data_IF_790045565587
#
_entry.id   IF_790045565587
#
_cell.length_a   1.000
_cell.length_b   1.000
_cell.length_c   1.000
_cell.angle_alpha   90.00
_cell.angle_beta   90.00
_cell.angle_gamma   90.00
#
_symmetry.space_group_name_H-M   'P 1'
#
loop_
_entity.id
_entity.type
_entity.pdbx_description
1 polymer ?
#
# COMPACT_ATOMS: atom_id res chain seq x y z
N UNK A 1 19.30 -60.20 -10.50
CA UNK A 1 18.05 -60.47 -10.97
C UNK A 1 17.19 -60.65 -9.75
N UNK A 2 16.36 -59.33 -9.81
CA UNK A 2 15.04 -59.42 -9.39
C UNK A 2 14.76 -58.68 -8.09
N UNK A 3 14.07 -57.75 -7.62
CA UNK A 3 13.51 -57.33 -7.03
C UNK A 3 13.78 -56.85 -5.39
N UNK A 4 13.96 -55.25 -4.60
CA UNK A 4 12.76 -54.61 -5.10
C UNK A 4 11.91 -54.50 -3.46
N UNK A 5 12.06 -53.69 -2.58
CA UNK A 5 11.45 -53.17 -1.65
C UNK A 5 12.15 -51.99 -0.66
N UNK A 6 11.52 -50.24 -0.91
CA UNK A 6 11.14 -49.77 -0.36
C UNK A 6 10.05 -49.08 -0.44
N UNK A 7 9.31 -48.91 0.23
CA UNK A 7 8.23 -48.14 0.93
C UNK A 7 8.16 -47.80 2.01
N UNK A 8 7.89 -46.64 2.61
CA UNK A 8 7.45 -45.72 3.76
C UNK A 8 7.46 -44.57 3.19
N UNK A 9 6.24 -43.58 2.69
CA UNK A 9 6.50 -42.09 2.88
C UNK A 9 6.05 -41.93 4.04
N UNK A 10 6.16 -40.55 5.28
CA UNK A 10 5.21 -40.05 5.64
C UNK A 10 6.19 -38.37 5.62
N UNK A 11 4.81 -37.98 4.35
CA UNK A 11 4.65 -36.44 4.88
C UNK A 11 3.26 -36.08 5.04
N UNK A 12 3.34 -35.62 6.08
CA UNK A 12 1.98 -35.00 7.16
C UNK A 12 1.38 -33.74 5.96
N UNK A 13 0.53 -34.20 5.06
CA UNK A 13 -0.82 -33.72 4.62
C UNK A 13 -1.71 -34.41 4.37
N UNK A 14 -2.17 -33.56 5.98
CA UNK A 14 -3.38 -33.89 6.62
C UNK A 14 -4.22 -33.66 5.44
N UNK A 15 -5.72 -34.32 4.94
CA UNK A 15 -6.60 -34.20 3.99
C UNK A 15 -6.60 -33.17 2.58
N UNK A 16 -5.93 -33.56 1.35
CA UNK A 16 -6.87 -33.39 0.76
C UNK A 16 -6.97 -34.49 -0.60
N UNK A 17 -7.89 -35.43 -0.27
CA UNK A 17 -8.14 -36.85 -0.88
C UNK A 17 -9.33 -36.11 -2.58
N UNK A 18 -9.90 -34.91 -2.34
CA UNK A 18 -10.20 -34.48 -3.57
C UNK A 18 -9.97 -33.31 -4.43
N UNK A 19 -8.68 -33.32 -4.57
CA UNK A 19 -8.17 -32.39 -5.47
C UNK A 19 -8.45 -32.32 -6.79
N UNK A 20 -8.34 -33.21 -7.74
CA UNK A 20 -8.68 -34.08 -9.04
C UNK A 20 -10.19 -33.51 -9.44
N UNK A 21 -10.87 -33.95 -8.16
CA UNK A 21 -12.28 -33.14 -8.17
C UNK A 21 -12.57 -31.91 -8.07
N UNK A 22 -11.91 -31.15 -7.25
CA UNK A 22 -11.83 -29.88 -7.33
C UNK A 22 -11.32 -28.46 -8.37
N UNK A 23 -10.48 -28.67 -9.05
CA UNK A 23 -9.81 -28.55 -10.24
C UNK A 23 -11.16 -28.64 -11.21
N UNK A 24 -11.22 -29.62 -11.33
CA UNK A 24 -12.38 -30.47 -12.74
C UNK A 24 -14.19 -29.59 -11.89
N UNK A 25 -13.97 -29.66 -11.29
CA UNK A 25 -15.01 -28.52 -10.79
C UNK A 25 -15.30 -27.01 -10.86
N UNK A 26 -14.11 -26.22 -11.05
CA UNK A 26 -13.46 -25.09 -10.83
C UNK A 26 -13.78 -25.00 -12.70
N UNK A 27 -13.14 -25.55 -13.18
CA UNK A 27 -12.93 -25.48 -14.84
C UNK A 27 -14.52 -25.72 -15.47
N UNK A 28 -15.50 -26.61 -14.46
CA UNK A 28 -16.88 -26.54 -15.12
C UNK A 28 -17.72 -25.63 -14.76
N UNK A 29 -17.71 -25.17 -13.53
CA UNK A 29 -18.04 -23.72 -13.24
C UNK A 29 -18.32 -22.60 -13.65
N UNK A 30 -16.93 -22.22 -14.87
CA UNK A 30 -16.46 -21.07 -15.77
C UNK A 30 -16.54 -21.24 -16.86
N UNK A 31 -16.93 -22.40 -17.78
CA UNK A 31 -17.94 -22.73 -18.33
C UNK A 31 -19.48 -22.13 -18.78
N UNK A 32 -20.04 -22.19 -17.45
CA UNK A 32 -21.44 -22.00 -17.57
C UNK A 32 -21.45 -20.32 -17.81
N UNK A 33 -21.12 -19.91 -17.90
CA UNK A 33 -21.11 -17.98 -18.21
C UNK A 33 -20.86 -17.38 -19.21
N UNK A 34 -20.08 -18.66 -20.36
CA UNK A 34 -20.41 -17.86 -21.58
C UNK A 34 -21.93 -18.32 -22.19
N UNK A 35 -22.73 -17.47 -22.11
CA UNK A 35 -24.02 -16.82 -22.63
C UNK A 35 -24.93 -16.25 -22.03
N UNK A 36 -24.98 -15.37 -22.79
CA UNK A 36 -25.82 -13.76 -22.50
C UNK A 36 -24.75 -12.60 -21.07
N UNK A 37 -24.93 -11.05 -21.65
CA UNK A 37 -24.02 -10.26 -21.20
C UNK A 37 -24.99 -9.96 -19.51
N UNK A 38 -23.68 -10.50 -18.61
CA UNK A 38 -23.62 -10.32 -16.83
C UNK A 38 -21.99 -9.94 -16.80
N UNK A 39 -21.99 -9.08 -15.32
CA UNK A 39 -21.05 -8.43 -15.07
C UNK A 39 -19.73 -9.98 -14.96
N UNK A 40 -18.44 -9.44 -14.85
CA UNK A 40 -17.16 -10.12 -14.80
C UNK A 40 -17.50 -9.83 -13.43
N UNK A 41 -17.38 -11.52 -12.62
CA UNK A 41 -17.67 -11.74 -11.35
C UNK A 41 -16.04 -11.52 -11.25
N UNK A 42 -15.22 -10.34 -10.22
CA UNK A 42 -14.18 -10.41 -9.79
C UNK A 42 -13.73 -11.65 -8.98
N UNK A 43 -12.49 -12.44 -10.07
CA UNK A 43 -12.21 -13.53 -9.17
C UNK A 43 -11.62 -13.06 -7.71
N UNK A 44 -12.44 -13.81 -6.79
CA UNK A 44 -11.55 -13.50 -5.21
C UNK A 44 -10.75 -13.51 -5.18
N UNK A 45 -9.66 -13.01 -4.52
CA UNK A 45 -8.39 -13.05 -4.30
C UNK A 45 -7.99 -14.25 -3.72
N UNK A 46 -7.39 -14.97 -4.60
CA UNK A 46 -7.47 -16.66 -3.93
C UNK A 46 -5.60 -16.38 -3.27
N UNK A 47 -5.45 -16.52 -2.12
CA UNK A 47 -4.29 -16.38 -1.62
C UNK A 47 -3.10 -18.08 -1.89
N UNK A 48 -2.01 -17.56 -2.96
CA UNK A 48 -1.29 -19.04 -2.89
C UNK A 48 0.22 -18.67 -2.92
N UNK A 49 0.78 -19.59 -2.29
CA UNK A 49 2.25 -18.94 -2.23
C UNK A 49 2.59 -20.68 -2.78
N UNK A 50 3.34 -21.09 -3.16
CA UNK A 50 4.05 -22.22 -3.66
C UNK A 50 5.72 -22.33 -4.17
N UNK A 51 6.49 -23.02 -3.72
CA UNK A 51 7.77 -23.38 -3.30
C UNK A 51 8.34 -24.42 -4.51
N UNK A 52 8.89 -24.98 -5.31
CA UNK A 52 10.03 -25.79 -5.78
C UNK A 52 11.34 -25.44 -6.27
N UNK A 53 12.15 -26.84 -6.05
CA UNK A 53 13.43 -27.11 -6.32
C UNK A 53 13.26 -27.91 -7.32
N UNK A 54 14.60 -26.86 -8.28
CA UNK A 54 15.04 -27.29 -9.78
C UNK A 54 15.33 -28.93 -9.37
N UNK A 55 15.80 -29.14 -7.87
CA UNK A 55 16.65 -30.77 -7.53
C UNK A 55 16.22 -30.90 -6.28
N UNK A 56 15.92 -31.86 -5.69
CA UNK A 56 15.66 -32.38 -4.23
C UNK A 56 16.96 -33.21 -3.61
N UNK A 57 17.44 -33.55 -4.16
CA UNK A 57 19.04 -34.44 -4.27
C UNK A 57 20.40 -33.64 -4.36
N UNK A 58 21.40 -33.52 -4.03
CA UNK A 58 22.75 -32.95 -4.46
C UNK A 58 23.82 -33.93 -4.07
N UNK A 59 24.28 -34.86 -4.87
CA UNK A 59 25.47 -36.08 -4.90
C UNK A 59 26.77 -35.21 -5.12
N UNK A 60 28.02 -35.69 -3.99
CA UNK A 60 28.86 -35.43 -4.91
C UNK A 60 30.17 -36.58 -4.49
N UNK A 61 30.83 -37.04 -5.14
CA UNK A 61 31.58 -38.25 -4.88
C UNK A 61 33.04 -37.41 -4.52
N UNK A 62 33.49 -38.38 -3.49
CA UNK A 62 34.84 -38.10 -3.06
C UNK A 62 36.01 -38.15 -4.13
N UNK A 63 36.29 -38.27 -4.80
CA UNK A 63 36.86 -37.94 -6.29
C UNK A 63 36.85 -36.81 -7.11
N UNK A 64 35.26 -36.85 -7.45
CA UNK A 64 35.14 -34.72 -8.06
C UNK A 64 35.83 -34.24 -6.87
N UNK A 65 35.71 -34.31 -5.66
CA UNK A 65 36.01 -33.37 -4.44
C UNK A 65 37.84 -33.46 -4.52
N UNK A 66 38.12 -34.74 -4.22
CA UNK A 66 39.94 -34.67 -3.71
C UNK A 66 40.95 -34.34 -5.30
N UNK A 67 39.94 -34.11 -6.27
CA UNK A 67 40.71 -33.84 -7.71
C UNK A 67 40.36 -32.21 -7.55
N UNK A 68 39.04 -31.69 -7.00
CA UNK A 68 39.50 -30.20 -7.18
C UNK A 68 40.46 -29.53 -6.70
N UNK A 69 40.27 -27.99 -6.95
CA UNK A 69 41.54 -27.42 -6.24
C UNK A 69 40.98 -27.00 -5.26
N UNK A 70 41.58 -27.24 -3.85
CA UNK A 70 41.47 -27.02 -2.44
C UNK A 70 40.77 -27.82 -2.11
N UNK A 71 40.64 -28.86 -2.74
CA UNK A 71 39.58 -30.91 -2.00
C UNK A 71 38.34 -30.09 -1.62
N UNK A 72 37.71 -29.21 -2.56
CA UNK A 72 36.27 -28.54 -2.14
C UNK A 72 35.84 -28.70 -3.63
N UNK A 73 33.93 -29.29 -3.12
CA UNK A 73 33.43 -29.61 -4.13
C UNK A 73 32.26 -28.57 -4.09
N UNK A 74 31.67 -27.91 -4.61
CA UNK A 74 30.54 -27.27 -4.87
C UNK A 74 29.28 -27.35 -5.95
N UNK A 75 28.12 -27.05 -5.47
CA UNK A 75 26.88 -27.76 -6.05
C UNK A 75 26.19 -26.16 -5.61
N UNK A 76 24.97 -26.36 -6.87
CA UNK A 76 24.07 -25.09 -6.71
C UNK A 76 22.62 -25.78 -6.30
N UNK A 77 21.58 -25.31 -5.62
CA UNK A 77 20.19 -25.30 -5.37
C UNK A 77 19.40 -24.64 -5.56
N UNK A 78 18.74 -25.14 -6.68
CA UNK A 78 18.07 -23.25 -6.96
C UNK A 78 16.61 -23.44 -6.41
N UNK A 79 15.62 -22.82 -5.55
CA UNK A 79 14.79 -22.60 -5.27
C UNK A 79 13.82 -21.49 -5.86
N UNK A 80 12.66 -21.89 -6.57
CA UNK A 80 11.66 -21.01 -7.18
C UNK A 80 10.42 -20.82 -6.36
N UNK A 81 9.93 -19.59 -6.10
CA UNK A 81 9.16 -19.57 -5.49
C UNK A 81 7.83 -18.49 -6.15
N UNK A 82 6.76 -19.13 -6.13
CA UNK A 82 5.82 -18.71 -6.80
C UNK A 82 4.27 -18.11 -5.89
N UNK A 83 3.66 -17.41 -6.39
CA UNK A 83 2.48 -17.51 -5.37
C UNK A 83 1.69 -15.66 -6.09
N UNK A 84 0.61 -15.43 -4.78
CA UNK A 84 0.10 -14.26 -4.62
C UNK A 84 -0.10 -14.14 -3.17
N UNK A 85 0.35 -13.14 -2.85
CA UNK A 85 0.41 -12.56 -1.03
C UNK A 85 0.56 -11.35 -0.92
N UNK A 86 -0.50 -10.72 0.05
CA UNK A 86 -0.46 -9.71 0.00
C UNK A 86 0.91 -8.21 0.77
N UNK A 87 1.46 -9.22 1.80
CA UNK A 87 2.39 -8.81 2.74
C UNK A 87 4.22 -9.65 2.37
N UNK A 88 4.00 -10.23 1.21
CA UNK A 88 4.98 -10.96 0.65
C UNK A 88 5.40 -12.01 1.71
N UNK A 89 6.55 -12.52 1.58
CA UNK A 89 7.27 -13.93 1.84
C UNK A 89 8.56 -13.88 2.94
N UNK A 90 8.86 -14.78 3.80
CA UNK A 90 10.36 -15.37 3.82
C UNK A 90 10.65 -16.68 3.92
N UNK A 91 11.55 -16.80 3.32
CA UNK A 91 12.64 -18.04 2.63
C UNK A 91 13.30 -18.83 4.05
N UNK A 92 13.29 -19.51 4.45
CA UNK A 92 14.19 -19.89 5.80
C UNK A 92 14.76 -21.22 5.31
N UNK A 93 16.34 -21.05 5.46
CA UNK A 93 16.73 -22.37 5.77
C UNK A 93 17.04 -23.01 6.61
N UNK A 94 17.23 -24.52 7.16
CA UNK A 94 17.43 -25.31 8.27
C UNK A 94 18.15 -26.56 7.77
N UNK A 95 18.14 -27.45 8.42
CA UNK A 95 18.32 -29.00 8.52
C UNK A 95 16.95 -29.59 9.32
N UNK A 96 16.23 -30.66 8.81
CA UNK A 96 15.34 -31.28 9.24
C UNK A 96 15.22 -31.87 10.53
N UNK A 97 16.47 -31.47 11.43
CA UNK A 97 16.78 -31.48 12.76
C UNK A 97 17.72 -30.89 13.54
N UNK A 98 18.17 -30.96 14.81
CA UNK A 98 19.38 -30.31 15.27
C UNK A 98 20.96 -30.94 15.02
N UNK A 99 21.27 -31.74 14.59
CA UNK A 99 22.20 -32.28 13.49
C UNK A 99 22.01 -31.54 12.15
N UNK A 100 23.61 -30.88 12.17
CA UNK A 100 23.98 -29.71 11.05
C UNK A 100 25.03 -30.09 10.49
N UNK A 101 25.70 -31.82 10.87
CA UNK A 101 26.88 -32.48 9.91
C UNK A 101 25.82 -33.17 8.70
N UNK A 102 27.02 -33.87 8.35
CA UNK A 102 26.83 -35.03 7.19
C UNK A 102 26.74 -35.93 7.91
N UNK A 103 26.10 -36.79 8.43
CA UNK A 103 26.42 -37.78 9.02
C UNK A 103 26.99 -39.28 7.90
N UNK A 104 27.84 -40.27 8.39
CA UNK A 104 28.10 -41.44 8.16
C UNK A 104 26.99 -42.27 8.45
N UNK A 105 26.44 -43.16 7.02
CA UNK A 105 24.92 -43.79 7.03
C UNK A 105 25.54 -45.27 7.87
N UNK A 106 26.58 -45.53 7.83
CA UNK A 106 27.70 -46.59 8.50
C UNK A 106 27.08 -46.84 9.90
N UNK A 107 26.17 -47.95 10.24
CA UNK A 107 25.70 -47.82 11.65
C UNK A 107 27.12 -47.59 12.67
N UNK A 108 28.00 -48.45 12.42
CA UNK A 108 29.12 -48.33 13.15
C UNK A 108 30.20 -47.15 13.43
N UNK A 109 29.90 -46.32 11.78
CA UNK A 109 31.01 -44.65 12.50
C UNK A 109 30.31 -44.46 13.13
N UNK A 110 31.72 -42.97 13.68
CA UNK A 110 30.79 -42.04 14.07
C UNK A 110 31.31 -40.86 13.28
N UNK A 111 31.99 -41.00 12.42
CA UNK A 111 32.40 -40.23 11.45
C UNK A 111 31.10 -39.05 10.85
N UNK A 112 32.04 -37.81 10.66
CA UNK A 112 30.64 -36.66 10.52
C UNK A 112 31.56 -36.00 8.93
N UNK A 113 31.02 -35.08 8.62
CA UNK A 113 31.27 -33.67 7.46
C UNK A 113 30.67 -32.48 8.48
N UNK A 114 31.61 -32.17 9.19
CA UNK A 114 30.94 -30.82 10.24
C UNK A 114 30.45 -29.58 9.56
N UNK A 115 29.34 -29.19 10.14
CA UNK A 115 28.97 -27.49 9.86
C UNK A 115 30.06 -26.47 10.06
N UNK A 116 30.85 -25.76 9.22
CA UNK A 116 31.62 -24.81 9.63
C UNK A 116 30.87 -24.32 10.71
N UNK A 117 31.86 -23.34 11.99
CA UNK A 117 31.54 -22.42 13.16
C UNK A 117 31.33 -21.17 12.51
N UNK A 118 31.71 -20.45 11.75
CA UNK A 118 31.60 -18.78 11.60
C UNK A 118 32.16 -18.76 10.07
N UNK A 119 31.36 -17.60 9.63
CA UNK A 119 31.21 -16.94 8.41
C UNK A 119 32.90 -17.17 7.78
N UNK A 120 33.04 -17.92 6.64
CA UNK A 120 34.33 -18.07 6.19
C UNK A 120 34.45 -18.18 4.67
N UNK A 121 35.72 -17.37 3.96
CA UNK A 121 35.41 -17.98 2.69
C UNK A 121 35.43 -19.66 1.73
N UNK A 122 35.69 -19.34 0.75
CA UNK A 122 35.17 -20.87 -0.12
C UNK A 122 36.56 -21.58 0.39
N UNK A 123 37.99 -20.55 0.17
CA UNK A 123 39.05 -21.05 0.41
C UNK A 123 39.91 -21.01 1.67
N UNK A 124 39.42 -20.83 2.41
CA UNK A 124 39.41 -21.29 4.00
C UNK A 124 38.63 -21.82 4.75
N UNK A 125 37.91 -22.85 4.07
CA UNK A 125 36.72 -23.65 4.74
C UNK A 125 38.60 -24.87 5.35
N UNK A 126 37.77 -25.32 6.78
CA UNK A 126 38.23 -26.56 7.24
C UNK A 126 38.17 -27.32 6.55
N UNK A 127 38.66 -28.88 6.62
CA UNK A 127 38.73 -30.33 6.55
C UNK A 127 37.72 -30.52 7.20
N UNK A 128 36.91 -31.59 6.06
CA UNK A 128 36.00 -32.46 6.39
C UNK A 128 34.44 -31.41 7.18
N UNK A 129 34.72 -30.05 6.70
CA UNK A 129 33.29 -29.79 7.02
C UNK A 129 32.63 -29.24 5.57
N UNK A 130 31.32 -28.84 5.90
CA UNK A 130 30.53 -28.12 4.83
C UNK A 130 29.95 -26.86 5.45
N UNK A 131 29.23 -26.05 3.98
CA UNK A 131 28.73 -24.49 4.44
C UNK A 131 27.85 -24.12 2.96
N UNK A 132 27.10 -23.38 3.78
CA UNK A 132 25.96 -22.99 2.25
C UNK A 132 26.65 -21.34 2.14
N UNK A 133 25.86 -21.14 0.75
CA UNK A 133 26.08 -19.83 0.72
C UNK A 133 25.10 -18.80 -0.05
N UNK A 134 24.90 -17.81 -0.64
CA UNK A 134 23.31 -17.32 -1.01
C UNK A 134 23.39 -16.13 -2.40
N UNK A 135 23.06 -16.22 -3.11
CA UNK A 135 23.39 -15.42 -4.48
C UNK A 135 23.13 -13.57 -4.04
N UNK A 136 22.50 -13.46 -3.76
CA UNK A 136 22.08 -11.86 -3.03
C UNK A 136 23.48 -10.93 -2.67
N UNK A 137 24.09 -11.82 -1.58
CA UNK A 137 25.46 -10.72 -1.50
C UNK A 137 26.65 -10.93 -2.95
N UNK A 138 27.34 -9.61 -2.86
CA UNK A 138 28.44 -9.46 -3.92
C UNK A 138 29.51 -10.61 -4.00
N UNK A 139 29.93 -10.78 -2.91
CA UNK A 139 30.57 -12.27 -2.43
C UNK A 139 29.86 -13.02 -1.54
N UNK A 140 30.66 -14.74 -1.78
CA UNK A 140 30.45 -15.81 -1.67
C UNK A 140 30.82 -15.89 -0.19
N UNK A 141 30.31 -15.30 0.84
CA UNK A 141 31.10 -15.91 1.77
C UNK A 141 29.57 -17.18 2.36
N UNK A 142 30.82 -18.22 3.25
CA UNK A 142 29.87 -19.18 3.29
C UNK A 142 29.38 -19.46 4.90
N UNK A 143 28.79 -19.60 5.21
CA UNK A 143 27.63 -19.62 6.18
C UNK A 143 27.61 -21.33 7.34
N UNK A 144 27.49 -21.04 8.27
CA UNK A 144 27.56 -22.49 8.92
C UNK A 144 25.74 -22.82 8.66
N UNK A 145 25.93 -24.05 8.58
CA UNK A 145 24.64 -25.11 8.41
C UNK A 145 23.55 -24.61 9.68
N UNK A 146 22.41 -24.01 9.08
CA UNK A 146 21.54 -23.41 10.34
C UNK A 146 20.88 -24.92 10.66
N UNK A 147 20.37 -25.52 12.40
CA UNK A 147 19.83 -26.04 12.75
C UNK A 147 18.40 -25.52 12.66
N UNK A 148 17.24 -26.62 13.21
CA UNK A 148 16.10 -26.70 13.39
C UNK A 148 15.46 -25.65 14.19
N UNK A 149 16.06 -25.44 15.41
CA UNK A 149 15.84 -24.66 16.39
C UNK A 149 16.50 -23.26 15.79
N UNK A 150 16.96 -22.85 14.87
CA UNK A 150 17.43 -21.75 14.46
C UNK A 150 17.92 -21.41 13.38
N UNK A 151 16.87 -21.59 12.05
CA UNK A 151 16.39 -21.30 10.81
C UNK A 151 17.25 -20.22 10.48
N UNK A 152 18.03 -19.72 9.12
CA UNK A 152 18.45 -18.43 8.83
C UNK A 152 17.25 -17.88 7.61
N UNK A 153 16.98 -16.99 7.82
CA UNK A 153 16.52 -16.18 6.68
C UNK A 153 17.55 -16.38 5.53
N UNK A 154 17.24 -16.50 4.23
CA UNK A 154 17.70 -16.58 3.09
C UNK A 154 17.16 -16.12 2.27
N UNK A 155 16.04 -15.18 1.83
CA UNK A 155 15.73 -14.31 1.33
C UNK A 155 13.84 -13.97 1.41
N UNK A 156 13.36 -13.55 0.44
CA UNK A 156 11.92 -12.88 0.83
C UNK A 156 11.88 -12.20 -0.04
N UNK A 157 10.28 -11.69 0.69
CA UNK A 157 9.78 -9.88 0.44
C UNK A 157 9.32 -9.57 1.71
N UNK A 158 9.28 -8.29 1.37
CA UNK A 158 8.76 -7.42 2.37
C UNK A 158 8.07 -6.41 1.75
N UNK A 159 7.36 -6.29 0.50
CA UNK A 159 6.87 -5.48 -0.32
C UNK A 159 5.52 -5.15 -0.09
N UNK A 160 5.30 -4.11 0.66
CA UNK A 160 4.00 -3.55 0.75
C UNK A 160 3.01 -3.30 -1.30
N UNK A 161 2.37 -3.84 -1.37
CA UNK A 161 1.72 -3.39 -2.30
C UNK A 161 2.57 -3.61 -4.09
N UNK A 162 2.90 -4.56 -4.36
CA UNK A 162 3.56 -5.03 -5.74
C UNK A 162 3.02 -6.39 -6.32
N UNK A 163 1.98 -6.19 -7.32
CA UNK A 163 1.68 -7.69 -8.04
C UNK A 163 2.72 -7.99 -8.84
N UNK A 164 3.25 -9.23 -8.36
CA UNK A 164 4.56 -10.17 -8.98
C UNK A 164 4.08 -11.35 -9.72
N UNK A 165 4.30 -11.37 -11.08
CA UNK A 165 3.90 -12.12 -11.89
C UNK A 165 4.83 -13.09 -12.07
N UNK A 166 6.18 -12.68 -11.65
CA UNK A 166 7.28 -13.73 -11.74
C UNK A 166 7.58 -14.05 -10.78
N UNK A 167 8.24 -15.66 -10.91
CA UNK A 167 8.77 -16.25 -9.57
C UNK A 167 9.83 -15.72 -9.32
N UNK A 168 9.98 -16.05 -8.27
CA UNK A 168 11.61 -14.99 -7.31
C UNK A 168 12.65 -16.47 -7.46
N UNK A 169 13.99 -16.02 -7.67
CA UNK A 169 14.67 -17.71 -7.77
C UNK A 169 16.13 -17.39 -6.56
N UNK A 170 16.10 -18.02 -5.81
CA UNK A 170 17.09 -18.41 -4.86
C UNK A 170 18.04 -19.20 -5.01
N UNK A 171 19.22 -19.25 -5.43
CA UNK A 171 20.28 -19.96 -5.84
C UNK A 171 21.28 -19.71 -3.97
N UNK A 172 21.04 -21.04 -3.43
CA UNK A 172 21.68 -21.60 -2.17
C UNK A 172 23.06 -22.37 -3.07
N UNK A 173 24.31 -22.22 -2.44
CA UNK A 173 25.42 -22.66 -3.05
C UNK A 173 26.05 -24.01 -1.52
N UNK A 174 25.99 -24.74 -2.05
CA UNK A 174 26.71 -25.93 -0.97
C UNK A 174 28.02 -26.27 -1.23
N UNK A 175 29.12 -26.09 -0.15
CA UNK A 175 30.48 -26.44 -0.26
C UNK A 175 30.55 -27.51 0.47
N UNK A 176 31.05 -28.38 0.22
CA UNK A 176 31.96 -29.54 1.07
C UNK A 176 33.39 -29.30 1.12
N UNK A 177 34.31 -29.98 1.87
CA UNK A 177 35.82 -29.92 1.90
C UNK A 177 35.88 -31.10 2.50
N UNK A 178 36.72 -31.99 1.64
CA UNK A 178 37.62 -33.27 2.65
C UNK A 178 38.77 -33.35 2.46
N UNK A 179 39.27 -34.64 3.54
CA UNK A 179 40.96 -34.58 2.96
C UNK A 179 40.53 -35.77 3.04
N UNK A 180 42.14 -36.92 2.79
CA UNK A 180 42.33 -37.92 2.82
C UNK A 180 42.17 -39.03 3.87
N UNK A 181 41.90 -38.65 4.89
CA UNK A 181 41.64 -39.74 6.11
C UNK A 181 40.17 -39.58 6.23
N UNK A 182 38.83 -39.07 6.03
CA UNK A 182 38.02 -39.02 5.82
C UNK A 182 37.21 -40.61 6.01
N UNK A 183 37.09 -41.15 6.45
CA UNK A 183 36.64 -42.71 6.84
C UNK A 183 35.51 -42.34 5.60
N UNK A 184 35.89 -44.04 4.51
CA UNK A 184 34.96 -44.65 3.63
C UNK A 184 33.48 -44.50 4.05
N UNK A 185 32.13 -44.07 3.28
CA UNK A 185 31.19 -44.23 3.61
C UNK A 185 30.39 -43.10 3.04
N UNK A 186 28.80 -43.20 2.76
CA UNK A 186 27.87 -42.41 2.29
C UNK A 186 27.59 -41.67 3.62
N UNK A 187 27.81 -40.10 3.36
CA UNK A 187 27.64 -39.01 4.15
C UNK A 187 25.94 -38.45 3.99
N UNK A 188 25.27 -38.14 4.82
CA UNK A 188 24.00 -37.56 4.40
C UNK A 188 23.67 -36.41 5.68
N UNK A 189 22.56 -35.25 5.01
CA UNK A 189 21.78 -34.62 5.69
C UNK A 189 21.05 -34.31 4.81
N UNK A 190 19.71 -33.73 5.94
CA UNK A 190 18.28 -33.09 4.68
C UNK A 190 18.44 -31.51 5.24
N UNK A 191 18.83 -30.55 3.68
CA UNK A 191 18.06 -29.40 3.74
C UNK A 191 16.93 -29.10 3.77
N UNK A 192 16.36 -28.18 4.58
CA UNK A 192 14.61 -27.72 4.64
C UNK A 192 14.88 -26.44 4.05
N UNK A 193 13.99 -26.15 3.12
CA UNK A 193 13.62 -24.63 2.79
C UNK A 193 12.02 -24.62 2.92
N UNK A 194 12.19 -23.67 4.07
CA UNK A 194 10.56 -23.23 4.23
C UNK A 194 10.20 -21.65 3.81
N UNK A 195 9.43 -21.68 3.17
CA UNK A 195 8.36 -20.39 2.44
C UNK A 195 7.16 -19.96 3.35
N UNK A 196 7.18 -18.99 4.17
CA UNK A 196 5.95 -18.63 4.72
C UNK A 196 5.83 -17.17 5.03
N UNK A 197 4.25 -17.32 4.43
CA UNK A 197 3.56 -15.27 3.89
C UNK A 197 4.12 -14.92 5.34
N UNK A 198 4.63 -13.41 5.31
CA UNK A 198 4.69 -11.96 6.11
C UNK A 198 3.28 -12.81 7.44
N UNK A 199 3.25 -12.10 8.54
CA UNK A 199 1.96 -11.59 8.82
C UNK A 199 1.52 -10.35 8.28
N UNK A 200 0.06 -10.24 7.85
CA UNK A 200 -0.77 -9.00 7.09
C UNK A 200 -2.18 -8.47 7.99
N UNK A 201 -2.34 -7.57 8.28
CA UNK A 201 -3.51 -6.81 8.65
C UNK A 201 -4.37 -7.04 7.62
N UNK A 202 -5.66 -7.57 7.87
CA UNK A 202 -6.97 -7.49 6.36
C UNK A 202 -7.14 -6.36 6.75
N UNK A 203 -7.21 -5.79 5.44
CA UNK A 203 -7.62 -4.07 5.35
C UNK A 203 -9.02 -4.02 4.28
N UNK A 204 -9.90 -3.34 4.77
CA UNK A 204 -11.23 -2.82 3.80
C UNK A 204 -10.70 -1.59 2.98
N UNK A 205 -10.63 -1.70 1.76
CA UNK A 205 -9.96 -0.42 0.85
C UNK A 205 -10.67 -0.92 -0.13
N UNK A 206 -11.11 0.97 -0.29
CA UNK A 206 -12.29 1.47 -1.40
C UNK A 206 -11.48 1.70 -2.53
N UNK A 207 -12.22 1.77 -3.96
CA UNK A 207 -11.33 2.48 -5.22
C UNK A 207 -11.97 3.64 -5.12
N UNK A 208 -10.52 4.58 -5.81
CA UNK A 208 -10.68 6.17 -5.91
C UNK A 208 -12.20 6.43 -6.27
N UNK A 209 -12.19 5.64 -7.73
CA UNK A 209 -13.64 5.69 -8.44
C UNK A 209 -14.75 5.05 -8.26
N UNK A 210 -15.04 4.50 -6.65
CA UNK A 210 -15.81 3.48 -6.70
C UNK A 210 -17.28 4.44 -6.33
N UNK A 211 -17.53 4.99 -5.96
CA UNK A 211 -18.72 6.10 -6.02
C UNK A 211 -19.07 6.43 -7.43
N UNK A 212 -17.85 6.80 -8.38
CA UNK A 212 -18.37 7.63 -9.42
C UNK A 212 -19.10 6.80 -10.38
N UNK A 213 -18.28 5.13 -10.18
CA UNK A 213 -18.94 3.93 -11.20
C UNK A 213 -20.29 3.66 -11.05
N UNK A 214 -20.81 4.37 -9.94
CA UNK A 214 -22.55 4.39 -9.72
C UNK A 214 -23.43 4.99 -10.18
N UNK A 215 -22.86 6.45 -11.00
CA UNK A 215 -23.34 7.23 -11.38
C UNK A 215 -24.36 7.24 -12.34
N UNK A 216 -25.56 7.60 -12.55
CA UNK A 216 -26.85 7.33 -13.06
C UNK A 216 -26.38 7.62 -14.42
N UNK A 217 -25.89 8.79 -14.31
CA UNK A 217 -25.53 9.84 -16.31
C UNK A 217 -24.03 9.67 -15.92
N UNK A 218 -23.57 9.19 -17.17
CA UNK A 218 -22.21 9.10 -17.64
C UNK A 218 -21.78 10.47 -17.97
N UNK A 219 -21.08 11.07 -16.67
CA UNK A 219 -20.55 12.69 -16.61
C UNK A 219 -21.74 13.68 -15.93
N UNK A 220 -22.83 13.56 -16.00
CA UNK A 220 -23.39 13.67 -14.42
C UNK A 220 -23.63 13.42 -13.08
N UNK A 221 -23.14 13.59 -11.94
CA UNK A 221 -23.65 13.05 -11.00
C UNK A 221 -24.77 13.57 -10.47
N UNK A 222 -25.79 12.99 -10.67
CA UNK A 222 -27.37 13.67 -9.62
C UNK A 222 -27.28 12.81 -7.99
N UNK A 223 -26.20 12.33 -7.51
CA UNK A 223 -26.22 11.83 -6.19
C UNK A 223 -26.00 12.95 -5.32
N UNK A 224 -27.24 13.26 -4.38
CA UNK A 224 -27.46 14.19 -3.86
C UNK A 224 -26.86 13.86 -2.23
N UNK A 225 -26.92 12.35 -1.77
CA UNK A 225 -26.26 12.03 -0.51
C UNK A 225 -25.14 10.84 -1.10
N UNK A 226 -24.42 10.11 -0.20
CA UNK A 226 -23.73 9.01 -0.09
C UNK A 226 -23.86 8.52 1.21
N UNK A 227 -24.54 7.45 1.89
CA UNK A 227 -24.87 6.67 3.07
C UNK A 227 -24.55 5.50 3.36
N UNK A 228 -23.91 5.09 3.87
CA UNK A 228 -23.50 3.91 4.87
C UNK A 228 -25.03 2.34 5.55
N UNK A 229 -25.52 1.97 5.13
CA UNK A 229 -26.15 1.30 5.82
C UNK A 229 -25.48 0.52 6.83
N UNK A 230 -26.47 -0.47 7.59
CA UNK A 230 -26.06 -1.61 8.41
C UNK A 230 -26.14 -3.00 7.80
N UNK A 231 -27.01 -3.16 7.07
CA UNK A 231 -27.26 -4.55 5.77
C UNK A 231 -27.98 -3.98 4.64
N UNK A 232 -27.81 -4.67 3.92
CA UNK A 232 -28.33 -4.57 2.55
C UNK A 232 -29.88 -5.21 2.49
N UNK A 233 -30.92 -4.30 2.11
CA UNK A 233 -31.96 -4.82 1.67
C UNK A 233 -32.26 -5.58 0.67
N UNK A 234 -33.30 -6.76 0.88
CA UNK A 234 -33.38 -7.97 0.27
C UNK A 234 -33.93 -7.56 -1.24
N UNK A 235 -34.29 -6.36 -1.71
CA UNK A 235 -35.10 -5.60 -2.61
C UNK A 235 -34.24 -5.02 -3.79
N UNK A 236 -32.27 -5.03 -3.26
CA UNK A 236 -31.67 -4.42 -4.02
C UNK A 236 -30.76 -5.60 -5.11
N UNK A 237 -31.19 -5.30 -6.29
CA UNK A 237 -30.52 -5.95 -6.96
C UNK A 237 -29.65 -5.59 -7.90
N UNK A 238 -29.37 -4.09 -8.14
CA UNK A 238 -28.10 -3.53 -8.93
C UNK A 238 -27.12 -3.44 -7.67
N UNK A 239 -26.65 -4.54 -7.37
CA UNK A 239 -25.04 -4.02 -6.69
C UNK A 239 -23.88 -3.89 -7.35
N UNK A 240 -22.96 -2.90 -6.59
CA UNK A 240 -21.72 -2.99 -7.31
C UNK A 240 -20.67 -3.02 -6.43
N UNK A 241 -19.33 -3.78 -6.42
CA UNK A 241 -18.49 -3.87 -5.96
C UNK A 241 -17.61 -2.29 -5.72
N UNK A 242 -17.11 -1.61 -4.72
CA UNK A 242 -16.63 -0.55 -4.74
C UNK A 242 -15.02 -0.67 -4.39
N UNK A 243 -14.73 -1.68 -4.05
CA UNK A 243 -13.15 -2.00 -3.02
C UNK A 243 -11.97 -1.94 -4.21
N UNK A 244 -11.00 -1.84 -3.78
CA UNK A 244 -9.55 -2.12 -4.64
C UNK A 244 -9.45 -3.57 -5.09
N UNK A 245 -8.94 -4.27 -6.00
CA UNK A 245 -8.42 -5.35 -6.07
C UNK A 245 -7.66 -6.04 -4.74
N UNK A 246 -7.02 -4.68 -4.20
CA UNK A 246 -6.21 -5.08 -2.22
C UNK A 246 -6.99 -5.46 -1.50
N UNK A 247 -8.39 -4.88 -1.62
CA UNK A 247 -8.92 -5.69 -0.26
C UNK A 247 -9.12 -6.36 0.10
N UNK A 248 -9.46 -6.81 1.49
CA UNK A 248 -9.39 -8.25 2.26
C UNK A 248 -11.02 -8.43 1.83
N UNK A 249 -11.87 -7.10 2.12
CA UNK A 249 -13.43 -7.02 2.45
C UNK A 249 -14.22 -6.42 0.74
N UNK A 250 -15.32 -7.10 0.75
CA UNK A 250 -16.43 -6.10 0.08
C UNK A 250 -16.49 -4.93 0.57
N UNK A 251 -16.78 -3.92 -0.37
CA UNK A 251 -17.93 -2.50 -0.11
C UNK A 251 -18.82 -2.97 -1.01
N UNK A 252 -20.29 -3.01 -1.10
CA UNK A 252 -20.88 -3.23 -1.74
C UNK A 252 -21.64 -2.11 -1.28
N UNK A 253 -22.47 -1.42 -3.17
CA UNK A 253 -22.77 0.11 -2.89
C UNK A 253 -23.85 -0.04 -4.64
N UNK A 254 -24.73 1.07 -4.45
CA UNK A 254 -25.84 0.73 -4.93
C UNK A 254 -26.62 2.17 -5.30
N UNK A 255 -26.98 2.66 -6.24
CA UNK A 255 -27.99 3.83 -6.13
C UNK A 255 -29.45 3.97 -6.58
N UNK A 256 -30.13 4.52 -5.53
CA UNK A 256 -31.44 4.61 -4.88
C UNK A 256 -31.93 5.67 -6.39
N UNK A 257 -32.63 5.45 -6.93
CA UNK A 257 -33.27 7.00 -7.93
C UNK A 257 -34.26 7.49 -7.44
N UNK A 258 -34.63 6.83 -6.43
CA UNK A 258 -35.87 7.65 -5.60
C UNK A 258 -35.47 8.76 -4.71
N UNK A 259 -34.39 8.44 -3.76
CA UNK A 259 -33.81 9.07 -2.73
C UNK A 259 -32.52 9.98 -3.39
N UNK A 260 -32.06 10.05 -4.86
CA UNK A 260 -30.84 10.49 -5.43
C UNK A 260 -29.98 10.01 -5.03
N UNK A 261 -29.45 8.84 -3.77
CA UNK A 261 -28.48 8.31 -3.09
C UNK A 261 -28.24 6.84 -3.62
N UNK A 262 -26.55 7.32 -3.40
CA UNK A 262 -25.91 6.53 -3.29
C UNK A 262 -25.76 5.67 -1.83
N UNK A 263 -26.05 4.20 -1.28
CA UNK A 263 -25.93 3.56 -0.39
C UNK A 263 -24.39 2.72 -0.75
N UNK A 264 -23.70 2.28 0.64
CA UNK A 264 -22.78 1.61 0.39
C UNK A 264 -23.09 0.90 2.05
N UNK A 265 -22.45 -0.13 1.69
CA UNK A 265 -22.28 -1.82 3.02
C UNK A 265 -20.95 -2.29 2.62
N UNK A 266 -20.66 -2.38 3.90
CA UNK A 266 -19.22 -3.17 4.28
C UNK A 266 -19.20 -3.77 5.84
N UNK A 267 -19.00 -4.59 5.96
CA UNK A 267 -18.87 -5.38 7.21
C UNK A 267 -17.93 -5.04 8.48
N UNK A 268 -17.19 -4.22 7.72
CA UNK A 268 -15.72 -3.74 8.48
C UNK A 268 -16.28 -1.95 8.80
N UNK A 269 -16.30 -1.71 10.46
CA UNK A 269 -16.08 -0.50 10.84
C UNK A 269 -15.27 0.58 10.00
N UNK A 270 -14.13 0.55 9.96
CA UNK A 270 -13.26 1.58 8.66
C UNK A 270 -12.68 0.93 7.49
N UNK A 271 -12.72 1.69 6.70
CA UNK A 271 -12.77 2.08 5.48
C UNK A 271 -10.94 2.53 4.72
N UNK A 272 -10.34 2.08 4.34
CA UNK A 272 -8.98 2.68 3.79
C UNK A 272 -9.34 3.20 2.56
N UNK A 273 -8.72 4.70 2.26
CA UNK A 273 -8.51 5.10 1.34
C UNK A 273 -7.39 5.16 0.71
N UNK A 274 -6.73 4.57 -0.76
CA UNK A 274 -5.87 5.07 -1.40
C UNK A 274 -4.78 5.70 -1.66
N UNK A 275 -3.69 5.38 -2.01
CA UNK A 275 -2.68 6.84 -1.96
C UNK A 275 -3.22 8.29 -2.58
N UNK A 276 -3.37 7.88 -3.31
CA UNK A 276 -4.47 8.85 -4.11
C UNK A 276 -5.65 8.34 -4.75
N UNK A 277 -6.09 9.77 -3.91
CA UNK A 277 -7.82 10.01 -3.88
C UNK A 277 -7.62 11.25 -5.22
N UNK A 278 -7.09 11.71 -6.07
CA UNK A 278 -7.44 12.91 -7.03
C UNK A 278 -9.16 12.70 -7.64
N UNK A 279 -9.73 13.40 -6.89
CA UNK A 279 -11.13 13.73 -7.61
C UNK A 279 -12.03 12.72 -7.25
N UNK A 280 -11.75 11.99 -6.05
CA UNK A 280 -12.51 10.92 -5.63
C UNK A 280 -13.95 11.29 -5.91
N UNK A 281 -14.73 12.82 -5.22
CA UNK A 281 -16.27 13.23 -5.47
C UNK A 281 -16.20 14.40 -6.59
N UNK A 282 -15.03 14.22 -7.53
CA UNK A 282 -14.80 15.46 -8.60
C UNK A 282 -16.35 15.83 -9.08
N UNK A 283 -16.81 16.46 -9.64
CA UNK A 283 -17.98 17.23 -10.12
C UNK A 283 -19.15 16.24 -9.55
N UNK A 284 -19.37 16.00 -8.22
CA UNK A 284 -20.35 15.27 -7.47
C UNK A 284 -21.55 16.66 -7.35
N UNK A 285 -21.95 17.21 -8.72
CA UNK A 285 -22.74 18.69 -8.62
C UNK A 285 -24.04 19.05 -7.70
N UNK A 286 -24.82 17.88 -7.20
CA UNK A 286 -25.64 17.82 -6.64
C UNK A 286 -25.88 17.22 -5.06
N UNK A 287 -24.40 17.12 -4.94
CA UNK A 287 -24.10 16.32 -3.66
C UNK A 287 -24.18 17.24 -2.59
N UNK A 288 -25.02 17.40 -1.60
CA UNK A 288 -25.10 18.08 -0.37
C UNK A 288 -24.38 18.05 0.69
N UNK A 289 -24.55 16.70 1.21
CA UNK A 289 -23.56 16.50 2.39
C UNK A 289 -23.03 15.25 1.97
N UNK A 290 -21.70 15.17 3.70
CA UNK A 290 -21.25 13.58 3.01
C UNK A 290 -20.48 13.72 4.22
N UNK A 291 -20.74 12.77 4.96
CA UNK A 291 -19.65 12.09 6.03
C UNK A 291 -18.57 10.91 5.61
N UNK A 292 -17.19 11.28 5.74
CA UNK A 292 -16.23 10.14 5.91
C UNK A 292 -16.07 10.00 7.37
N UNK A 293 -16.64 10.01 8.00
CA UNK A 293 -15.84 9.60 9.41
C UNK A 293 -15.64 8.03 9.68
N UNK A 294 -15.73 7.50 8.47
CA UNK A 294 -15.74 6.26 8.93
C UNK A 294 -14.78 5.14 7.91
N UNK A 295 -14.04 6.69 6.98
CA UNK A 295 -12.74 6.68 6.13
C UNK A 295 -11.31 6.66 6.70
N UNK A 296 -10.40 6.35 6.76
CA UNK A 296 -8.65 6.33 6.70
C UNK A 296 -7.79 6.96 5.90
N UNK A 297 -7.55 8.09 6.01
CA UNK A 297 -7.22 8.55 4.95
C UNK A 297 -5.64 8.65 4.94
N UNK A 298 -5.03 8.05 6.48
CA UNK A 298 -3.62 7.66 7.25
C UNK A 298 -2.47 7.39 5.66
N UNK A 299 -2.70 6.91 4.46
CA UNK A 299 -1.87 5.96 3.16
C UNK A 299 -1.70 7.45 2.10
N UNK A 300 -3.39 8.20 2.05
CA UNK A 300 -3.72 9.29 1.39
C UNK A 300 -1.89 10.28 1.28
N UNK A 301 -1.69 10.84 -0.28
CA UNK A 301 -0.78 11.49 -0.73
C UNK A 301 -1.08 12.86 -1.29
N UNK A 302 -2.39 12.48 -2.07
CA UNK A 302 -3.00 13.55 -3.19
C UNK A 302 -3.96 13.32 -2.75
N UNK A 303 -4.90 14.76 -2.14
CA UNK A 303 -5.90 14.75 -2.67
C UNK A 303 -6.60 16.23 -3.41
N UNK A 304 -5.33 16.24 -4.20
CA UNK A 304 -6.03 17.50 -5.23
C UNK A 304 -7.59 16.78 -5.91
N UNK A 305 -8.37 18.14 -6.52
CA UNK A 305 -9.65 18.00 -6.93
C UNK A 305 -10.92 17.38 -6.10
N UNK A 306 -10.43 17.16 -5.20
CA UNK A 306 -11.22 15.98 -4.51
C UNK A 306 -12.49 16.39 -4.20
N UNK A 307 -13.03 17.13 -3.77
CA UNK A 307 -14.57 18.02 -3.77
C UNK A 307 -14.65 19.39 -4.67
N UNK A 308 -13.80 19.44 -5.85
CA UNK A 308 -14.00 20.15 -7.12
C UNK A 308 -15.28 20.00 -7.65
N UNK A 309 -15.74 21.19 -7.96
CA UNK A 309 -17.37 21.02 -8.68
C UNK A 309 -18.48 20.18 -7.80
N UNK A 310 -18.23 20.41 -6.29
CA UNK A 310 -19.61 19.71 -5.59
C UNK A 310 -20.27 20.79 -5.35
N UNK A 311 -21.02 21.80 -6.68
CA UNK A 311 -21.60 23.01 -6.50
C UNK A 311 -22.66 23.05 -5.34
N UNK A 312 -23.07 21.98 -5.03
CA UNK A 312 -24.43 22.16 -4.14
C UNK A 312 -24.04 21.49 -2.61
N UNK A 313 -22.93 21.31 -2.71
CA UNK A 313 -22.10 20.69 -1.26
C UNK A 313 -22.21 22.07 0.02
N UNK A 314 -23.34 22.06 1.20
CA UNK A 314 -23.21 22.32 2.21
C UNK A 314 -22.77 21.82 3.22
N UNK A 315 -22.37 20.14 3.59
CA UNK A 315 -21.38 19.99 4.73
C UNK A 315 -20.44 18.56 4.30
N UNK A 316 -19.42 18.81 4.55
CA UNK A 316 -18.81 17.53 4.21
C UNK A 316 -18.07 17.78 6.04
N UNK A 317 -18.42 15.80 6.72
CA UNK A 317 -17.36 16.04 7.87
C UNK A 317 -16.08 15.16 7.41
N UNK A 318 -14.86 15.86 7.97
CA UNK A 318 -13.43 15.31 7.72
C UNK A 318 -12.84 15.12 8.68
N UNK A 319 -13.40 14.96 10.17
CA UNK A 319 -12.97 14.79 11.39
C UNK A 319 -11.84 13.76 11.23
N UNK A 320 -12.31 12.73 10.77
CA UNK A 320 -11.53 11.16 10.92
C UNK A 320 -9.89 11.35 9.86
N UNK A 321 -9.61 12.21 8.89
CA UNK A 321 -8.54 12.86 8.07
C UNK A 321 -8.18 12.98 8.37
N UNK A 322 -6.91 12.65 8.17
CA UNK A 322 -5.12 12.45 8.82
C UNK A 322 -4.69 12.60 7.30
N UNK A 323 -4.24 14.31 6.97
CA UNK A 323 -3.39 14.92 5.99
C UNK A 323 -2.23 14.36 6.09
N UNK A 324 -1.36 13.89 7.29
CA UNK A 324 -0.19 14.11 7.60
C UNK A 324 0.91 13.21 6.46
N UNK A 325 0.81 13.05 5.51
CA UNK A 325 1.12 12.34 4.55
C UNK A 325 1.01 13.02 3.05
N UNK A 326 -0.08 13.91 3.34
CA UNK A 326 -0.34 14.96 1.78
C UNK A 326 0.73 15.41 1.28
N UNK A 327 1.18 15.48 0.02
CA UNK A 327 1.70 16.39 -0.65
C UNK A 327 1.15 17.23 -1.46
N UNK A 328 0.17 17.31 -1.93
CA UNK A 328 -0.88 17.73 -3.04
C UNK A 328 -2.42 18.18 -2.56
N UNK A 329 -3.09 19.48 -2.94
CA UNK A 329 -4.10 19.88 -2.17
C UNK A 329 -4.73 20.63 -2.91
N UNK A 330 -3.88 20.47 -4.40
CA UNK A 330 -4.43 21.89 -5.72
C UNK A 330 -6.18 21.51 -5.67
N UNK A 331 -6.58 22.59 -5.74
CA UNK A 331 -8.56 22.49 -6.04
C UNK A 331 -9.26 21.83 -5.61
N UNK A 332 -8.96 21.19 -4.02
CA UNK A 332 -9.39 19.95 -3.42
C UNK A 332 -10.99 20.63 -2.95
N UNK A 333 -11.71 21.98 -3.19
CA UNK A 333 -12.71 22.45 -2.44
C UNK A 333 -13.23 23.71 -3.51
N UNK A 334 -12.73 23.71 -4.80
CA UNK A 334 -12.52 24.70 -5.65
C UNK A 334 -13.91 24.09 -6.16
N UNK A 335 -15.21 25.40 -6.36
CA UNK A 335 -15.95 25.44 -7.10
C UNK A 335 -17.36 24.69 -5.95
N UNK A 336 -16.75 24.59 -4.96
CA UNK A 336 -17.13 24.03 -3.50
C UNK A 336 -18.49 25.19 -2.59
N UNK A 337 -19.09 25.73 -3.72
CA UNK A 337 -20.07 26.82 -3.62
C UNK A 337 -20.77 27.33 -2.22
N UNK A 338 -21.70 26.38 -1.64
CA UNK A 338 -22.26 26.48 -0.88
C UNK A 338 -21.87 26.11 0.84
N UNK A 339 -20.93 25.62 0.87
CA UNK A 339 -20.04 25.42 1.78
C UNK A 339 -20.22 26.84 2.87
N UNK A 340 -20.67 26.47 3.89
CA UNK A 340 -20.74 28.05 4.57
C UNK A 340 -19.75 28.01 5.98
N UNK A 341 -19.31 26.82 6.44
CA UNK A 341 -18.49 26.66 7.33
C UNK A 341 -17.80 25.61 7.21
N UNK A 342 -16.74 25.68 7.07
CA UNK A 342 -15.25 23.96 6.88
C UNK A 342 -14.55 23.81 7.62
N UNK A 343 -14.96 22.64 8.70
CA UNK A 343 -14.03 22.60 9.69
C UNK A 343 -12.53 21.71 8.94
N UNK A 344 -11.40 21.86 9.05
CA UNK A 344 -10.13 22.15 8.78
C UNK A 344 -8.93 21.37 9.86
N UNK A 345 -9.75 21.61 10.99
CA UNK A 345 -8.58 21.65 12.71
C UNK A 345 -7.55 20.46 12.38
N UNK A 346 -8.15 18.99 12.07
CA UNK A 346 -7.47 18.34 11.84
C UNK A 346 -6.49 18.33 10.83
N UNK A 347 -6.56 19.01 10.09
CA UNK A 347 -5.33 18.84 9.02
C UNK A 347 -4.00 19.48 9.52
N UNK A 348 -3.86 18.35 8.75
CA UNK A 348 -1.83 18.79 8.95
C UNK A 348 -0.91 18.87 7.76
N UNK A 349 -0.91 20.11 7.47
CA UNK A 349 0.07 20.30 5.68
C UNK A 349 1.47 20.88 5.59
N UNK A 350 2.28 20.33 6.92
CA UNK A 350 3.68 19.91 6.84
C UNK A 350 4.23 19.30 5.94
N UNK A 351 3.82 18.65 5.05
CA UNK A 351 4.32 18.03 3.72
C UNK A 351 3.50 18.63 2.09
N UNK A 352 2.91 19.84 2.69
CA UNK A 352 1.89 20.25 1.23
C UNK A 352 3.13 20.48 0.60
N UNK A 353 2.76 21.06 -0.60
CA UNK A 353 3.74 22.00 -1.98
C UNK A 353 3.19 22.44 -2.51
N UNK A 354 1.66 21.94 -3.13
CA UNK A 354 0.88 22.40 -3.87
C UNK A 354 -0.55 23.20 -3.16
N UNK A 355 -1.26 24.08 -3.36
CA UNK A 355 -2.43 24.66 -2.98
C UNK A 355 -2.93 25.74 -4.15
N UNK A 356 -2.85 25.20 -4.66
CA UNK A 356 -3.12 26.15 -6.08
C UNK A 356 -4.70 26.10 -6.38
N UNK A 357 -5.20 27.10 -6.33
CA UNK A 357 -7.11 27.25 -6.69
C UNK A 357 -7.54 26.19 -5.24
N UNK A 358 -6.97 26.08 -3.90
CA UNK A 358 -8.02 25.39 -3.02
C UNK A 358 -9.15 26.07 -2.72
N UNK A 359 -9.44 27.07 -2.58
CA UNK A 359 -10.79 27.55 -1.95
C UNK A 359 -11.36 28.05 -2.82
N UNK A 360 -10.80 28.58 -4.62
CA UNK A 360 -10.99 29.12 -5.50
C UNK A 360 -12.60 28.93 -5.67
N UNK A 361 -13.14 30.15 -5.76
CA UNK A 361 -14.58 30.15 -6.02
C UNK A 361 -15.75 29.56 -4.93
N UNK A 362 -15.28 29.17 -3.61
CA UNK A 362 -15.95 29.10 -2.78
C UNK A 362 -16.79 30.66 -1.68
N UNK A 363 -17.88 31.30 -2.59
CA UNK A 363 -18.13 32.36 -1.94
C UNK A 363 -19.15 32.70 -1.02
N UNK A 364 -20.01 31.38 -0.76
CA UNK A 364 -20.76 31.33 0.45
C UNK A 364 -19.90 31.47 1.89
N UNK A 365 -18.90 30.90 1.85
CA UNK A 365 -18.22 30.70 2.75
C UNK A 365 -17.78 32.21 3.66
N UNK A 366 -18.32 31.93 4.93
CA UNK A 366 -18.21 33.09 5.57
C UNK A 366 -16.98 33.16 6.63
N UNK A 367 -16.58 32.48 7.09
CA UNK A 367 -15.17 32.45 8.01
C UNK A 367 -14.35 31.05 7.47
N UNK A 368 -12.89 31.29 7.60
CA UNK A 368 -12.50 30.04 6.95
C UNK A 368 -10.93 30.10 8.32
N UNK A 369 -10.93 28.78 8.82
CA UNK A 369 -10.13 28.96 9.82
C UNK A 369 -8.99 27.28 9.40
N UNK A 370 -7.87 27.91 9.33
CA UNK A 370 -6.84 27.59 8.71
C UNK A 370 -5.36 27.79 9.70
N UNK A 371 -5.54 28.13 10.90
CA UNK A 371 -5.06 28.29 12.03
C UNK A 371 -3.65 27.07 12.16
N UNK A 372 -3.74 26.04 12.16
CA UNK A 372 -3.34 24.55 12.01
C UNK A 372 -2.74 24.62 10.34
N UNK A 373 -2.24 25.13 9.38
CA UNK A 373 -1.86 25.28 8.33
C UNK A 373 -0.26 25.53 8.54
N UNK A 374 0.55 24.77 7.85
CA UNK A 374 2.15 25.21 7.81
C UNK A 374 2.52 25.09 6.67
N UNK A 375 2.81 26.75 5.92
CA UNK A 375 2.74 26.69 4.90
C UNK A 375 4.38 26.61 4.09
N UNK A 376 5.53 26.05 4.98
CA UNK A 376 6.88 26.07 5.12
C UNK A 376 6.93 25.63 3.86
N UNK A 377 6.79 24.55 2.98
CA UNK A 377 6.98 23.98 1.62
C UNK A 377 6.31 24.05 0.96
N UNK A 378 5.05 25.13 0.70
CA UNK A 378 4.17 25.34 0.02
C UNK A 378 4.59 26.36 -1.22
N UNK A 379 5.07 25.45 -2.41
CA UNK A 379 5.48 26.44 -3.05
C UNK A 379 4.41 27.03 -4.77
N UNK A 380 2.99 26.63 -4.40
CA UNK A 380 2.11 26.94 -5.60
C UNK A 380 0.80 27.61 -4.79
N UNK A 381 0.52 28.82 -4.61
CA UNK A 381 -0.57 29.44 -3.81
C UNK A 381 -1.73 30.11 -5.02
N UNK A 382 -1.08 29.91 -5.74
CA UNK A 382 -2.18 30.48 -7.30
C UNK A 382 -3.52 30.48 -7.03
N UNK A 383 -4.26 31.52 -7.07
CA UNK A 383 -5.75 32.11 -6.40
C UNK A 383 -6.40 31.26 -5.40
N UNK A 384 -5.74 30.98 -4.37
CA UNK A 384 -6.05 29.88 -3.58
C UNK A 384 -7.08 30.08 -2.77
N UNK A 385 -7.24 31.74 -2.50
CA UNK A 385 -8.59 32.05 -1.98
C UNK A 385 -9.88 33.27 -2.65
N UNK A 386 -9.07 32.91 -4.06
CA UNK A 386 -9.92 33.87 -4.78
C UNK A 386 -11.32 33.47 -5.42
N UNK A 387 -11.73 34.51 -6.24
CA UNK A 387 -13.30 33.93 -7.05
C UNK A 387 -13.37 34.67 -8.15
N UNK A 388 -14.55 34.24 -8.97
CA UNK A 388 -14.64 35.06 -10.40
C UNK A 388 -15.79 36.64 -9.68
N UNK A 389 -15.27 37.24 -10.66
CA UNK A 389 -16.03 38.23 -10.94
C UNK A 389 -17.88 38.36 -11.01
N UNK A 390 -18.48 39.41 -10.92
CA UNK A 390 -20.04 39.04 -10.87
C UNK A 390 -20.89 38.37 -10.11
N UNK A 391 -20.11 37.09 -9.25
CA UNK A 391 -20.79 36.55 -7.96
C UNK A 391 -20.42 36.94 -6.62
N UNK A 392 -21.65 36.99 -5.96
CA UNK A 392 -21.36 37.33 -4.62
C UNK A 392 -20.22 36.80 -3.76
N UNK A 393 -19.57 37.70 -2.53
CA UNK A 393 -18.69 37.41 -1.71
C UNK A 393 -19.44 37.60 -0.12
N UNK A 394 -19.41 36.11 0.72
CA UNK A 394 -19.27 36.08 1.91
C UNK A 394 -17.93 35.87 2.54
N UNK A 395 -17.01 35.53 2.03
CA UNK A 395 -15.77 35.22 3.00
C UNK A 395 -15.30 36.76 3.89
N UNK A 396 -15.51 37.14 4.86
CA UNK A 396 -14.99 38.53 5.69
C UNK A 396 -13.63 37.96 6.49
N UNK A 397 -13.23 36.84 6.84
CA UNK A 397 -12.52 36.35 7.42
C UNK A 397 -11.47 35.14 7.12
N UNK A 398 -10.19 35.52 7.46
CA UNK A 398 -9.42 33.92 7.35
C UNK A 398 -8.74 34.23 8.78
N UNK A 399 -8.97 33.20 9.52
CA UNK A 399 -7.93 32.92 10.61
C UNK A 399 -6.40 32.46 10.78
N UNK A 400 -5.61 32.83 11.05
CA UNK A 400 -4.01 31.79 10.94
C UNK A 400 -3.69 31.72 12.44
N UNK A 401 -2.67 31.36 12.92
CA UNK A 401 -2.21 31.10 14.00
C UNK A 401 -0.58 31.98 14.14
N UNK A 402 -0.09 32.29 12.51
CA UNK A 402 0.86 32.67 12.25
C UNK A 402 1.32 32.86 11.02
N UNK A 403 2.07 34.18 10.44
CA UNK A 403 2.00 34.83 8.97
C UNK A 403 2.64 33.44 8.06
N UNK A 404 2.21 33.16 7.29
CA UNK A 404 2.50 32.15 6.00
C UNK A 404 3.74 31.84 5.51
N UNK A 405 4.56 31.22 6.10
CA UNK A 405 5.54 31.01 5.56
C UNK A 405 6.00 30.43 4.37
N UNK A 406 6.41 32.02 3.43
CA UNK A 406 6.37 32.10 1.68
C UNK A 406 7.73 31.86 1.27
N UNK A 407 8.78 31.09 2.03
CA UNK A 407 10.24 31.39 1.71
C UNK A 407 10.53 30.60 0.82
N UNK A 408 9.73 29.10 0.56
CA UNK A 408 9.83 28.07 -0.88
C UNK A 408 8.86 28.76 -1.18
N UNK A 409 7.83 29.89 -1.59
CA UNK A 409 7.03 30.01 -2.55
C UNK A 409 7.46 30.52 -3.78
N UNK A 410 6.51 29.57 -4.75
CA UNK A 410 7.13 30.18 -6.58
C UNK A 410 5.97 30.68 -6.58
N UNK A 411 4.96 30.39 -6.42
CA UNK A 411 3.98 31.45 -7.31
C UNK A 411 3.00 31.70 -6.48
N UNK A 412 2.02 32.80 -6.33
CA UNK A 412 1.16 33.31 -5.72
C UNK A 412 0.40 34.34 -6.59
N UNK A 413 -0.28 34.06 -7.87
CA UNK A 413 -1.17 34.95 -8.62
C UNK A 413 -2.18 35.12 -8.16
N UNK A 414 -2.74 36.35 -8.15
CA UNK A 414 -3.75 36.50 -7.61
C UNK A 414 -4.40 36.14 -6.78
N UNK A 415 -4.01 35.58 -5.09
CA UNK A 415 -4.22 35.12 -4.26
C UNK A 415 -6.09 35.20 -3.71
N UNK A 416 -6.03 36.62 -3.86
CA UNK A 416 -7.32 37.41 -3.24
C UNK A 416 -8.63 37.48 -4.14
N UNK A 417 -8.32 37.39 -5.64
CA UNK A 417 -8.54 37.91 -6.11
C UNK A 417 -10.39 37.95 -6.44
N UNK A 418 -11.02 39.60 -6.37
CA UNK A 418 -12.71 39.37 -6.22
C UNK A 418 -13.13 39.50 -4.95
N UNK A 419 -12.63 39.00 -3.93
CA UNK A 419 -12.35 38.85 -2.83
C UNK A 419 -13.02 40.33 -2.11
N UNK A 420 -14.21 41.07 -2.09
CA UNK A 420 -14.27 42.27 -1.94
C UNK A 420 -14.54 42.32 -0.17
N UNK A 421 -15.59 41.12 0.31
CA UNK A 421 -15.98 41.06 1.75
C UNK A 421 -14.83 41.21 2.59
N UNK A 422 -13.61 40.65 2.34
CA UNK A 422 -12.61 40.08 3.19
C UNK A 422 -11.86 41.53 3.86
N UNK A 423 -11.69 41.56 5.32
CA UNK A 423 -10.96 42.21 5.63
C UNK A 423 -9.66 41.75 6.93
N UNK A 424 -8.35 42.14 6.87
CA UNK A 424 -7.88 41.36 7.64
C UNK A 424 -8.45 41.96 9.14
N UNK A 425 -7.59 41.03 10.29
CA UNK A 425 -8.02 41.16 11.26
C UNK A 425 -8.06 43.12 12.26
N UNK A 426 -7.07 43.79 11.86
CA UNK A 426 -7.28 44.98 11.97
C UNK A 426 -8.09 46.20 10.47
N UNK A 427 -8.75 45.23 10.44
CA UNK A 427 -9.74 45.89 9.15
C UNK A 427 -8.82 46.04 7.46
N UNK A 428 -7.64 46.15 7.22
CA UNK A 428 -7.26 46.11 5.99
C UNK A 428 -7.81 45.29 4.90
N UNK A 429 -7.65 46.48 4.09
CA UNK A 429 -7.97 45.64 2.60
C UNK A 429 -7.61 46.58 1.42
N UNK A 430 -7.66 46.50 0.44
CA UNK A 430 -7.53 46.87 -1.28
C UNK A 430 -8.63 47.28 -1.74
N UNK A 431 -8.80 48.03 -2.53
CA UNK A 431 -9.59 48.28 -2.81
C UNK A 431 -10.29 47.83 -4.37
N UNK A 432 -9.11 46.97 -4.41
CA UNK A 432 -9.13 45.92 -6.28
C UNK A 432 -8.63 44.71 -5.46
N UNK A 433 -8.95 43.43 -4.76
CA UNK A 433 -8.26 42.51 -4.00
C UNK A 433 -7.36 41.67 -5.04
N UNK A 434 -7.18 41.95 -6.37
CA UNK A 434 -6.62 41.46 -7.50
C UNK A 434 -5.07 41.91 -7.08
N UNK A 435 -4.78 43.51 -7.00
CA UNK A 435 -3.34 43.83 -6.67
C UNK A 435 -2.49 43.37 -5.58
N UNK A 436 -3.69 42.40 -4.28
CA UNK A 436 -2.89 41.81 -3.91
C UNK A 436 -1.64 40.78 -3.96
N UNK A 437 -0.59 41.04 -3.73
CA UNK A 437 0.66 40.03 -4.35
C UNK A 437 0.59 39.25 -2.91
N UNK A 438 1.99 38.53 -2.98
CA UNK A 438 1.75 37.66 -1.84
C UNK A 438 2.30 38.09 -0.72
N UNK A 439 3.04 39.62 -0.76
CA UNK A 439 2.73 40.09 0.92
C UNK A 439 1.70 40.16 1.70
N UNK A 440 0.48 40.04 0.88
CA UNK A 440 -0.77 40.55 1.67
C UNK A 440 -1.19 39.02 2.52
N UNK A 441 0.14 37.64 2.32
CA UNK A 441 -0.23 36.43 2.83
C UNK A 441 0.18 36.57 4.13
N UNK A 442 -0.02 37.57 5.14
CA UNK A 442 -0.36 37.41 6.31
C UNK A 442 -0.54 37.80 7.39
N UNK A 443 -0.69 37.90 8.26
CA UNK A 443 -1.91 38.60 10.00
C UNK A 443 -1.70 40.18 9.43
N UNK A 444 -2.44 40.55 9.90
CA UNK A 444 -2.82 42.09 9.42
C UNK A 444 -2.35 42.80 10.54
N UNK A 445 -1.10 43.65 10.27
CA UNK A 445 -0.75 44.80 11.05
C UNK A 445 -0.03 46.22 10.56
N UNK A 446 -1.40 46.60 9.86
CA UNK A 446 -1.27 48.39 9.69
C UNK A 446 0.00 49.51 10.11
N UNK A 447 -0.78 49.20 11.88
CA UNK A 447 0.24 50.23 12.66
C UNK A 447 1.80 49.82 12.77
N UNK A 448 2.30 48.79 12.44
CA UNK A 448 3.55 48.58 12.21
C UNK A 448 3.94 48.30 10.19
N UNK A 449 2.87 48.50 9.32
CA UNK A 449 3.19 48.82 7.93
C UNK A 449 2.89 48.05 7.53
N UNK A 450 2.39 46.68 8.07
CA UNK A 450 2.57 45.26 7.14
C UNK A 450 1.13 44.97 7.20
N UNK A 451 0.20 46.10 6.07
CA UNK A 451 -1.33 45.26 6.20
C UNK A 451 -1.09 44.02 5.52
N UNK A 452 -1.79 42.49 6.07
CA UNK A 452 -2.86 41.93 5.28
C UNK A 452 -3.96 41.10 5.53
N UNK A 453 -4.49 40.15 4.77
CA UNK A 453 -5.60 39.78 4.77
C UNK A 453 -6.29 38.78 6.11
N UNK A 454 -4.93 38.20 7.09
CA UNK A 454 -5.43 37.15 7.74
C UNK A 454 -5.64 37.91 9.19
N UNK A 455 -6.70 37.52 10.16
CA UNK A 455 -6.66 37.50 11.08
C UNK A 455 -6.20 36.32 12.38
N UNK A 456 -5.34 37.15 13.06
CA UNK A 456 -4.42 36.30 14.29
C UNK A 456 -5.80 35.41 15.74
N UNK A 457 -5.41 33.92 15.19
CA UNK A 457 -6.49 33.43 15.90
C UNK A 457 -5.98 33.72 17.09
N UNK A 458 -6.54 33.69 18.41
CA UNK A 458 -6.73 34.43 20.02
C UNK A 458 -6.32 32.67 20.63
#
# INVERSE_FOLDING_TARGET
MGMGKSAIFDIYKKNMKNFAGFLAFLFLANLGFVGFGGERVSAAYVPTLSASLQKTEVEMTSNFILNSYNKTGVENIRLTVSGKVKAGYKVLLSTDSEETALVNEDQNSSSKISSIDSLTSLYALPDNTWAYSVKFSETYNYNPIPKLSAPNVIGGRNDDFKYWETGDNYITRIAVKINNNLEAGKYSNKLVYSVISNPYDKKTEISRDGFKSLSPSRGQYDTKYIKRVESIPSNVVDITNIETGSSDYEIKAWYDANEDTIFYYTEQKKIYMPDNIWGMFFNFSKLKSLDLSDFDSSYVTNVSHMFAQCYELEEVNLSSFDTSKVTDMEQMFRFSRKIKYLNLSNFNTEKVTNMEEMFDNMHYLIELDISKFNTKNVKNMNRMFAKYMGIEDMLEKIYVNNDFDISNLISANHPFDERKKLRGGKGSFLANPRDADKTWLRIDDPDNGRPGYFTKKI
#
